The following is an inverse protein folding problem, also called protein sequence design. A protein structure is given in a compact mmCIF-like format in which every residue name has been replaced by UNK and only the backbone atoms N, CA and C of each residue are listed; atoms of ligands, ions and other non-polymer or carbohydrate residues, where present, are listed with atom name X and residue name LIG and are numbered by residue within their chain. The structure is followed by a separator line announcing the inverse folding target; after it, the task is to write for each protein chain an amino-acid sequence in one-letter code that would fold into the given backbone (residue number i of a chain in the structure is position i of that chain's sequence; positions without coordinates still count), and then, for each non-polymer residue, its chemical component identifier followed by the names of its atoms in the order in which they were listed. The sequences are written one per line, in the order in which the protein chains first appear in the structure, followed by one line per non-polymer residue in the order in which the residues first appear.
data_IF_227608049345
#
_entry.id   IF_227608049345
#
_cell.length_a   1.000
_cell.length_b   1.000
_cell.length_c   1.000
_cell.angle_alpha   90.00
_cell.angle_beta   90.00
_cell.angle_gamma   90.00
#
_symmetry.space_group_name_H-M   'P 1'
#
loop_
_entity.id
_entity.type
_entity.pdbx_description
1 polymer ?
#
# COMPACT_ATOMS: atom_id res chain seq x y z
N UNK A 1 -14.87 -8.06 17.80
CA UNK A 1 -13.94 -8.37 17.13
C UNK A 1 -14.57 -8.33 15.37
N UNK A 2 -14.92 -7.96 14.93
CA UNK A 2 -15.89 -7.54 13.65
C UNK A 2 -15.13 -8.34 12.63
N UNK A 3 -15.49 -8.96 12.01
CA UNK A 3 -15.47 -10.40 11.13
C UNK A 3 -14.39 -10.08 10.03
N UNK A 4 -13.34 -10.84 9.76
CA UNK A 4 -12.53 -11.17 8.39
C UNK A 4 -11.69 -10.49 8.14
N UNK A 5 -11.38 -9.02 8.11
CA UNK A 5 -10.71 -7.64 7.77
C UNK A 5 -9.61 -7.64 8.76
N UNK A 6 -8.06 -8.12 8.91
CA UNK A 6 -6.79 -7.84 9.17
C UNK A 6 -6.75 -5.97 9.08
N UNK A 7 -6.81 -5.10 9.34
CA UNK A 7 -6.19 -3.46 9.36
C UNK A 7 -5.01 -3.92 10.10
N UNK A 8 -4.21 -3.31 9.82
CA UNK A 8 -2.90 -3.22 10.04
C UNK A 8 -2.29 -1.68 9.44
N UNK A 9 -1.35 -0.93 9.97
CA UNK A 9 -0.89 0.11 9.85
C UNK A 9 0.32 0.07 9.87
N UNK A 10 1.21 0.61 8.65
CA UNK A 10 2.42 0.47 8.64
C UNK A 10 3.38 1.83 8.01
N UNK A 11 4.55 2.23 8.03
CA UNK A 11 5.85 3.30 7.40
C UNK A 11 5.44 2.78 5.71
N UNK A 12 5.55 3.51 5.19
CA UNK A 12 5.63 3.38 3.59
C UNK A 12 6.62 3.52 3.04
N UNK A 13 7.86 2.19 3.31
CA UNK A 13 9.69 2.65 3.29
C UNK A 13 9.71 1.86 1.43
N UNK A 14 8.72 1.68 1.00
CA UNK A 14 9.63 1.30 -0.78
C UNK A 14 8.34 1.72 -1.32
N UNK A 15 8.03 2.84 -2.46
CA UNK A 15 6.89 2.77 -3.22
C UNK A 15 8.10 2.60 -5.07
N UNK A 16 7.23 2.29 -5.77
CA UNK A 16 7.68 2.23 -6.98
C UNK A 16 7.07 2.66 -8.08
N UNK A 17 7.24 2.99 -9.32
CA UNK A 17 6.31 3.91 -10.35
C UNK A 17 6.88 3.68 -11.58
N UNK A 18 6.30 2.52 -12.76
CA UNK A 18 7.28 2.49 -13.71
C UNK A 18 8.60 1.24 -13.83
N UNK A 19 8.60 1.05 -12.94
CA UNK A 19 9.68 0.10 -12.44
C UNK A 19 10.88 0.82 -11.73
N UNK A 20 10.54 2.23 -11.29
CA UNK A 20 11.32 2.48 -10.69
C UNK A 20 11.30 3.76 -9.73
N UNK A 21 11.99 3.31 -8.58
CA UNK A 21 12.08 3.38 -6.71
C UNK A 21 11.73 5.07 -6.86
N UNK A 22 10.53 5.21 -6.20
CA UNK A 22 10.62 6.89 -5.26
C UNK A 22 9.95 6.71 -4.28
N UNK A 23 10.04 7.84 -3.82
CA UNK A 23 10.07 7.98 -2.37
C UNK A 23 8.74 9.13 -1.83
N UNK A 24 7.75 9.73 -3.46
CA UNK A 24 6.24 9.78 -3.06
C UNK A 24 6.30 9.38 -4.47
N UNK A 25 4.29 9.17 -5.06
CA UNK A 25 3.47 9.40 -6.03
C UNK A 25 2.64 10.63 -6.09
N UNK A 26 2.42 10.73 -7.35
CA UNK A 26 1.02 11.67 -7.48
C UNK A 26 -0.34 11.27 -6.95
N UNK A 27 -1.66 11.32 -7.47
CA UNK A 27 -2.78 11.58 -7.42
C UNK A 27 -2.98 10.74 -8.99
N UNK A 28 -3.42 9.75 -9.30
CA UNK A 28 -3.66 8.70 -10.32
C UNK A 28 -2.81 7.96 -10.67
N UNK A 29 -1.54 7.81 -10.34
CA UNK A 29 -0.26 7.21 -10.91
C UNK A 29 -0.48 5.45 -10.26
N UNK A 30 -0.04 4.55 -11.06
CA UNK A 30 -0.37 3.13 -10.70
C UNK A 30 0.81 3.21 -9.89
N UNK A 31 0.97 2.63 -8.82
CA UNK A 31 2.29 2.54 -8.01
C UNK A 31 2.28 0.92 -7.29
N UNK A 32 3.36 0.08 -7.44
CA UNK A 32 3.94 -0.95 -6.43
C UNK A 32 4.47 -0.58 -4.87
N UNK A 33 3.50 -0.77 -4.18
CA UNK A 33 3.45 -0.72 -2.80
C UNK A 33 4.05 -1.83 -2.12
N UNK A 34 5.41 -2.17 -1.34
CA UNK A 34 6.00 -3.16 -0.22
C UNK A 34 4.67 -3.09 0.76
N UNK A 35 4.25 -4.29 0.99
CA UNK A 35 3.37 -4.59 2.15
C UNK A 35 4.14 -5.47 2.90
N UNK A 36 3.89 -5.02 4.70
CA UNK A 36 4.67 -6.13 5.23
C UNK A 36 3.63 -7.26 5.77
N UNK A 37 2.81 -7.62 5.32
CA UNK A 37 1.90 -8.24 5.63
C UNK A 37 1.06 -9.17 4.58
N UNK A 38 0.48 -9.84 4.37
CA UNK A 38 -0.08 -10.24 3.32
C UNK A 38 -1.40 -9.51 2.58
N UNK A 39 -1.25 -9.34 1.19
CA UNK A 39 -3.01 -8.29 1.51
C UNK A 39 -3.57 -9.05 0.13
N UNK A 40 -4.87 -8.85 0.11
CA UNK A 40 -5.65 -9.51 -0.88
C UNK A 40 -6.25 -8.47 -1.78
N UNK A 41 -6.49 -9.09 -2.93
CA UNK A 41 -7.11 -8.03 -4.44
C UNK A 41 -8.55 -7.48 -3.48
N UNK A 42 -8.07 -6.20 -3.87
CA UNK A 42 -9.62 -5.00 -3.57
C UNK A 42 -9.37 -4.77 -2.30
N UNK A 43 -7.96 -5.19 -1.72
CA UNK A 43 -7.65 -4.20 -0.21
C UNK A 43 -7.28 -2.59 -0.32
N UNK A 44 -8.53 -1.48 0.36
CA UNK A 44 -8.24 -0.23 0.32
C UNK A 44 -7.13 0.17 1.30
N UNK A 45 -6.19 1.02 1.00
CA UNK A 45 -5.44 1.53 1.55
C UNK A 45 -5.62 3.30 1.93
N UNK A 46 -5.37 3.42 3.66
CA UNK A 46 -5.82 4.70 3.29
C UNK A 46 -4.45 5.58 4.05
N UNK A 47 -4.02 6.68 4.03
CA UNK A 47 -2.85 7.73 4.90
C UNK A 47 -3.96 8.02 6.06
N UNK A 48 -3.10 8.00 7.07
CA UNK A 48 -3.12 8.12 8.52
C UNK A 48 -2.54 9.56 8.60
#
# INVERSE_FOLDING_TARGET
MRDGETLFEQNVDSIQVEHEKKDSANKGEVVGLKTQEVVKEGAEVYKV
#
